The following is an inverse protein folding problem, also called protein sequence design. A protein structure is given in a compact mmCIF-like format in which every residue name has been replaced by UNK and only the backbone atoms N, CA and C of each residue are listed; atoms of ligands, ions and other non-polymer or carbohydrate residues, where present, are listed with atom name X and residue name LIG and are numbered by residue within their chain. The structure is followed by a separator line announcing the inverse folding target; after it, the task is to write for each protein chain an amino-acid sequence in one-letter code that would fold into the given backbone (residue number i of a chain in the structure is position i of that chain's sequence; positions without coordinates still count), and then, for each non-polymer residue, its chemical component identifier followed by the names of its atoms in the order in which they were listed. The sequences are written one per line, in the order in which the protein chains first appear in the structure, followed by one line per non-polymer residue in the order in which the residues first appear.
data_IF_025712796900
#
_entry.id   IF_025712796900
#
_cell.length_a   1.000
_cell.length_b   1.000
_cell.length_c   1.000
_cell.angle_alpha   90.00
_cell.angle_beta   90.00
_cell.angle_gamma   90.00
#
_symmetry.space_group_name_H-M   'P 1'
#
loop_
_entity.id
_entity.type
_entity.pdbx_description
1 polymer ?
#
# COMPACT_ATOMS: atom_id res chain seq x y z
N UNK A 1 10.42 -17.40 1.75
CA UNK A 1 9.13 -16.23 2.37
C UNK A 1 9.31 -15.69 3.37
N UNK A 2 10.13 -16.17 4.41
CA UNK A 2 10.57 -14.97 4.76
C UNK A 2 11.05 -13.33 5.10
N UNK A 3 12.23 -13.57 3.64
CA UNK A 3 12.65 -12.48 2.79
C UNK A 3 11.74 -11.71 2.11
N UNK A 4 10.61 -11.97 1.87
CA UNK A 4 9.81 -11.32 0.50
C UNK A 4 8.84 -10.88 2.13
N UNK A 5 8.43 -10.96 3.06
CA UNK A 5 7.67 -10.52 4.00
C UNK A 5 8.57 -9.57 4.70
N UNK A 6 9.73 -9.79 5.30
CA UNK A 6 11.41 -8.58 5.42
C UNK A 6 11.03 -7.41 4.83
N UNK A 7 11.02 -7.33 3.45
CA UNK A 7 11.32 -6.46 2.75
C UNK A 7 10.06 -5.35 2.47
N UNK A 8 8.71 -6.32 2.42
CA UNK A 8 7.34 -5.79 2.61
C UNK A 8 7.20 -5.05 4.10
N UNK A 9 7.50 -5.78 5.11
CA UNK A 9 7.29 -4.97 6.44
C UNK A 9 8.84 -3.93 6.56
N UNK A 10 9.83 -3.68 6.26
CA UNK A 10 10.49 -2.84 6.35
C UNK A 10 10.43 -1.40 6.10
N UNK A 11 9.61 -0.62 5.78
CA UNK A 11 9.24 0.92 5.16
C UNK A 11 8.86 0.83 6.43
N UNK A 12 7.44 0.70 7.23
CA UNK A 12 6.83 0.67 8.54
C UNK A 12 7.93 0.91 10.00
N UNK A 13 8.99 0.52 9.89
CA UNK A 13 10.04 0.46 10.89
C UNK A 13 10.93 1.53 11.13
N UNK A 14 11.08 2.63 9.91
CA UNK A 14 11.54 3.88 9.53
C UNK A 14 10.69 4.71 10.14
N UNK A 15 11.73 5.61 10.96
CA UNK A 15 10.86 6.50 11.29
C UNK A 15 10.67 8.09 10.59
N UNK A 16 9.18 8.15 10.65
CA UNK A 16 8.60 9.49 10.02
C UNK A 16 9.54 10.30 9.16
N UNK A 17 10.24 10.71 10.22
CA UNK A 17 11.46 12.18 9.88
C UNK A 17 12.47 11.49 8.80
N UNK A 18 12.94 9.84 9.25
CA UNK A 18 14.01 9.86 8.56
C UNK A 18 13.69 9.02 6.96
N UNK A 19 12.10 9.09 6.63
CA UNK A 19 11.66 8.80 5.62
C UNK A 19 11.59 9.89 5.03
N UNK A 20 10.91 11.49 5.22
CA UNK A 20 10.74 12.39 4.68
C UNK A 20 12.13 13.14 4.02
N UNK A 21 13.23 12.56 5.50
CA UNK A 21 14.48 13.77 4.91
C UNK A 21 15.20 12.62 3.17
N UNK A 22 14.98 10.85 3.56
CA UNK A 22 15.65 10.70 2.25
C UNK A 22 14.62 11.06 1.51
N UNK A 23 13.52 10.72 1.56
CA UNK A 23 12.94 11.48 0.07
C UNK A 23 12.80 12.81 -0.47
N UNK A 24 12.88 13.61 0.46
CA UNK A 24 13.33 15.48 -0.07
C UNK A 24 15.03 15.28 -0.72
N UNK A 25 15.18 14.31 -0.28
CA UNK A 25 17.11 13.92 -1.04
C UNK A 25 17.11 13.61 -2.29
N UNK A 26 16.15 12.17 -2.25
CA UNK A 26 15.68 11.88 -3.27
C UNK A 26 15.20 11.78 -4.84
N UNK A 27 13.75 13.11 -3.98
CA UNK A 27 13.47 13.55 -5.02
C UNK A 27 13.69 15.31 -5.03
N UNK A 28 14.97 15.12 -4.87
CA UNK A 28 15.27 17.29 -5.25
C UNK A 28 15.44 16.81 -7.07
N UNK A 29 14.93 18.01 -6.96
CA UNK A 29 15.05 18.45 -8.71
C UNK A 29 16.17 18.52 -9.14
N UNK A 30 17.22 19.04 -8.17
CA UNK A 30 18.71 19.37 -8.97
C UNK A 30 19.39 17.96 -9.00
N UNK A 31 19.27 17.53 -7.84
CA UNK A 31 20.76 16.37 -7.07
C UNK A 31 20.23 15.22 -7.13
N UNK A 32 18.34 15.23 -6.39
CA UNK A 32 18.41 13.95 -6.62
C UNK A 32 18.22 12.64 -7.66
N UNK A 33 18.59 12.16 -6.87
CA UNK A 33 18.59 10.34 -7.84
C UNK A 33 17.48 10.03 -8.76
N UNK A 34 16.67 9.96 -8.03
CA UNK A 34 15.34 9.53 -9.34
C UNK A 34 15.03 10.85 -10.22
N UNK A 35 15.07 12.02 -10.24
CA UNK A 35 14.76 13.05 -10.95
C UNK A 35 16.09 12.60 -11.86
N UNK A 36 17.51 12.79 -11.77
CA UNK A 36 18.36 12.52 -12.47
C UNK A 36 18.14 11.37 -13.35
N UNK A 37 17.63 10.30 -12.79
CA UNK A 37 17.32 9.26 -14.01
C UNK A 37 15.93 9.15 -14.90
N UNK A 38 15.16 10.31 -14.53
CA UNK A 38 14.18 10.27 -14.87
C UNK A 38 14.48 11.37 -16.12
N UNK A 39 15.04 12.31 -16.02
CA UNK A 39 15.98 13.18 -17.46
C UNK A 39 16.64 12.88 -17.99
N UNK A 40 17.70 11.44 -17.53
CA UNK A 40 18.72 10.12 -18.05
C UNK A 40 17.63 10.09 -19.83
N UNK A 41 16.01 9.54 -19.58
CA UNK A 41 15.16 9.46 -20.05
C UNK A 41 14.85 10.50 -20.97
N UNK A 42 14.34 11.86 -20.99
CA UNK A 42 14.00 12.55 -21.42
C UNK A 42 12.62 13.33 -20.64
N UNK A 43 12.46 12.95 -19.47
CA UNK A 43 11.80 13.17 -18.34
C UNK A 43 11.55 14.28 -17.87
N UNK A 44 11.63 15.24 -18.03
CA UNK A 44 11.56 16.01 -16.84
C UNK A 44 10.44 16.18 -15.94
N UNK A 45 10.15 16.36 -14.74
CA UNK A 45 9.08 15.90 -13.86
C UNK A 45 9.78 16.42 -11.71
N UNK A 46 9.71 17.47 -11.64
CA UNK A 46 9.58 18.11 -10.88
C UNK A 46 8.11 17.32 -9.48
N UNK A 47 8.78 17.22 -8.51
CA UNK A 47 7.76 15.69 -7.64
C UNK A 47 7.46 16.99 -6.63
N UNK A 48 7.86 18.32 -6.07
CA UNK A 48 7.35 18.99 -5.25
C UNK A 48 6.89 20.47 -5.50
N UNK A 49 6.61 20.53 -7.15
CA UNK A 49 5.76 21.60 -7.71
C UNK A 49 5.12 21.93 -7.37
N UNK A 50 3.70 23.14 -7.93
CA UNK A 50 2.48 23.25 -7.70
C UNK A 50 1.60 22.46 -8.22
N UNK A 51 0.28 21.32 -7.04
CA UNK A 51 -0.14 20.81 -7.32
C UNK A 51 0.31 19.36 -6.88
N UNK A 52 1.33 18.89 -7.33
CA UNK A 52 2.50 17.82 -7.08
C UNK A 52 2.56 17.51 -5.84
N UNK A 53 3.29 18.31 -5.09
CA UNK A 53 3.61 18.16 -3.65
C UNK A 53 2.83 17.28 -2.71
N UNK A 54 1.38 17.51 -2.83
CA UNK A 54 0.86 16.35 -1.54
C UNK A 54 0.26 15.32 -2.61
N UNK A 55 0.43 14.58 -3.73
CA UNK A 55 0.47 13.25 -4.16
C UNK A 55 1.66 12.78 -4.31
N UNK A 56 2.75 13.41 -4.03
CA UNK A 56 4.14 12.65 -3.85
C UNK A 56 4.26 12.35 -2.47
N UNK A 57 3.88 13.51 -1.38
CA UNK A 57 3.71 13.20 -0.31
C UNK A 57 2.72 11.63 0.63
N UNK A 58 1.38 12.33 -0.32
CA UNK A 58 0.95 10.81 -0.07
C UNK A 58 1.01 9.60 -0.82
N UNK A 59 1.81 9.24 -1.62
CA UNK A 59 2.52 8.00 -2.20
C UNK A 59 3.76 7.88 -1.38
N UNK A 60 4.72 8.54 -1.04
CA UNK A 60 5.28 8.29 0.12
C UNK A 60 4.78 7.67 1.62
N UNK A 61 3.93 8.55 2.38
CA UNK A 61 3.12 7.72 3.48
C UNK A 61 2.16 6.93 3.00
N UNK A 62 1.73 6.43 1.70
CA UNK A 62 1.00 4.97 1.73
C UNK A 62 2.15 4.31 1.57
N UNK A 63 3.11 4.40 1.20
CA UNK A 63 4.20 3.63 0.91
C UNK A 63 4.58 2.86 2.30
N UNK A 64 4.67 4.04 3.34
CA UNK A 64 5.41 3.36 4.55
C UNK A 64 4.20 3.02 5.35
N UNK A 65 3.64 3.21 4.85
CA UNK A 65 1.94 2.64 6.04
C UNK A 65 1.48 1.32 5.34
N UNK A 66 1.70 1.30 4.22
CA UNK A 66 1.12 -0.43 3.31
C UNK A 66 1.21 -1.53 3.64
N UNK A 67 2.46 -1.95 4.52
CA UNK A 67 2.80 -3.15 5.54
C UNK A 67 1.89 -2.94 6.64
N UNK A 68 1.50 -2.19 7.18
CA UNK A 68 0.35 -2.42 8.21
C UNK A 68 -0.52 -2.70 8.34
N UNK A 69 -1.43 -1.63 6.70
CA UNK A 69 -2.54 -2.26 6.47
C UNK A 69 -2.43 -3.83 5.80
N UNK A 70 -1.53 -4.24 5.20
CA UNK A 70 -1.43 -5.70 4.84
C UNK A 70 -1.75 -6.50 5.63
N UNK A 71 -0.74 -6.56 6.95
CA UNK A 71 -0.75 -7.05 8.14
C UNK A 71 -2.65 -7.23 8.70
N UNK A 72 -2.75 -5.85 8.89
CA UNK A 72 -4.40 -5.76 9.25
C UNK A 72 -5.70 -6.24 8.58
N UNK A 73 -5.60 -5.99 7.17
CA UNK A 73 -6.18 -6.74 6.47
C UNK A 73 -6.17 -8.52 6.44
N UNK A 74 -4.90 -8.82 6.39
CA UNK A 74 -4.92 -10.36 6.55
C UNK A 74 -5.13 -10.99 7.59
N UNK A 75 -4.99 -10.33 8.96
CA UNK A 75 -5.39 -10.49 10.24
C UNK A 75 -6.99 -10.87 10.03
N UNK A 76 -7.75 -9.71 9.77
CA UNK A 76 -9.23 -9.41 9.19
C UNK A 76 -9.58 -10.79 8.40
N UNK A 77 -8.80 -10.96 7.57
CA UNK A 77 -9.45 -12.24 6.24
C UNK A 77 -9.05 -14.02 6.86
N UNK A 78 -7.84 -13.71 7.84
CA UNK A 78 -7.90 -15.26 8.77
C UNK A 78 -9.05 -15.13 9.13
N UNK A 79 -9.10 -13.88 9.93
CA UNK A 79 -10.88 -14.47 10.68
C UNK A 79 -11.80 -14.69 10.41
N UNK A 80 -12.08 -14.26 9.00
CA UNK A 80 -13.35 -15.14 8.43
C UNK A 80 -13.75 -16.14 8.69
N UNK A 81 -15.08 -16.54 9.27
CA UNK A 81 -15.62 -18.26 9.15
C UNK A 81 -15.33 -18.58 7.73
N UNK A 82 -15.15 -20.05 7.98
CA UNK A 82 -15.12 -20.90 6.89
C UNK A 82 -16.48 -21.05 5.80
N UNK A 83 -17.58 -21.02 7.14
CA UNK A 83 -18.43 -21.53 6.88
C UNK A 83 -19.59 -20.79 5.29
N UNK A 84 -19.38 -19.51 5.65
CA UNK A 84 -19.90 -18.56 4.24
C UNK A 84 -19.67 -18.79 3.11
N UNK A 85 -18.13 -19.28 2.77
CA UNK A 85 -17.40 -19.54 2.17
C UNK A 85 -17.33 -20.62 1.56
N UNK A 86 -17.74 -21.61 1.96
CA UNK A 86 -17.88 -22.89 1.72
C UNK A 86 -19.13 -23.15 1.42
N UNK A 87 -20.48 -22.58 2.35
CA UNK A 87 -21.76 -22.66 1.32
C UNK A 87 -21.85 -21.76 0.13
N UNK A 88 -20.69 -20.96 -0.07
CA UNK A 88 -21.25 -19.82 -1.61
C UNK A 88 -20.38 -20.68 -2.81
N UNK A 89 -19.42 -21.51 -2.11
CA UNK A 89 -18.79 -23.10 -3.26
C UNK A 89 -19.99 -23.82 -3.44
N UNK A 90 -20.84 -24.43 -2.84
CA UNK A 90 -21.84 -25.39 -2.69
C UNK A 90 -22.63 -24.48 -3.71
N UNK A 91 -22.92 -23.38 -3.57
CA UNK A 91 -24.46 -22.32 -4.11
C UNK A 91 -23.95 -22.51 -5.75
N UNK A 92 -22.46 -22.44 -6.18
CA UNK A 92 -21.94 -21.91 -7.23
C UNK A 92 -21.79 -21.08 -7.30
N UNK A 93 -21.52 -20.19 -6.54
CA UNK A 93 -21.18 -18.20 -6.31
C UNK A 93 -19.88 -18.02 -7.40
N UNK A 94 -19.87 -17.39 -8.10
CA UNK A 94 -18.74 -16.62 -8.99
C UNK A 94 -17.85 -15.97 -7.92
N UNK A 95 -16.02 -15.87 -8.11
CA UNK A 95 -15.42 -15.33 -7.08
C UNK A 95 -15.49 -13.94 -6.92
N UNK A 96 -16.11 -13.08 -8.11
CA UNK A 96 -16.43 -11.84 -7.95
C UNK A 96 -17.61 -11.55 -6.78
N UNK A 97 -18.60 -12.71 -7.00
CA UNK A 97 -19.55 -12.65 -5.72
C UNK A 97 -19.26 -12.66 -4.44
N UNK A 98 -18.46 -13.92 -4.54
CA UNK A 98 -17.91 -14.26 -2.72
C UNK A 98 -16.97 -13.00 -2.52
N UNK A 99 -16.15 -12.27 -3.19
CA UNK A 99 -15.64 -11.01 -3.15
C UNK A 99 -16.31 -10.06 -2.16
N UNK A 100 -17.51 -9.24 -3.01
CA UNK A 100 -18.31 -8.15 -2.96
C UNK A 100 -19.59 -8.64 -1.95
N UNK A 101 -19.75 -9.87 -1.90
CA UNK A 101 -21.30 -10.04 -1.32
C UNK A 101 -21.00 -11.00 0.20
N UNK A 102 -19.24 -11.85 0.22
CA UNK A 102 -19.48 -12.34 1.13
C UNK A 102 -18.31 -11.77 2.02
N UNK A 103 -16.97 -11.62 1.33
CA UNK A 103 -15.49 -11.40 2.11
C UNK A 103 -15.54 -9.99 2.15
N UNK A 104 -15.92 -8.80 1.40
CA UNK A 104 -15.89 -7.34 1.54
C UNK A 104 -17.25 -7.21 3.04
N UNK A 105 -18.14 -7.62 2.74
CA UNK A 105 -19.20 -7.53 4.01
C UNK A 105 -18.58 -7.62 5.25
N UNK A 106 -17.63 -9.10 5.41
CA UNK A 106 -17.35 -9.56 6.65
C UNK A 106 -15.68 -8.67 7.06
N UNK A 107 -15.32 -8.11 6.13
CA UNK A 107 -14.30 -7.51 6.35
C UNK A 107 -14.32 -6.13 6.84
N UNK A 108 -15.80 -5.55 6.30
CA UNK A 108 -15.60 -4.09 6.87
C UNK A 108 -15.45 -3.76 7.80
N UNK A 109 -15.56 -4.29 9.39
CA UNK A 109 -15.37 -3.59 10.76
C UNK A 109 -13.59 -3.65 10.64
N UNK A 110 -12.99 -4.47 9.62
CA UNK A 110 -11.74 -4.67 10.16
C UNK A 110 -11.57 -3.02 8.80
N UNK A 111 -11.85 -3.19 7.51
CA UNK A 111 -11.67 -2.10 6.77
C UNK A 111 -12.09 -0.27 7.52
N UNK A 112 -12.68 -0.58 8.50
CA UNK A 112 -13.80 0.95 9.22
C UNK A 112 -12.25 1.51 10.14
N UNK A 113 -11.66 0.29 9.91
CA UNK A 113 -10.75 0.58 11.59
C UNK A 113 -9.21 1.15 10.72
N UNK A 114 -9.16 0.58 9.79
CA UNK A 114 -7.61 0.86 8.50
C UNK A 114 -7.88 1.91 7.85
#
# INVERSE_FOLDING_TARGET
RDLTRSMLLAPMFITPIAVGLTFRFLLNDQLGAIPAMLHAIGIDYDFFGPGRALYTLALIDVWQWTPFMVLLLLAGLESIPKEPLDAARVDGASGLYVLRRVILPLLAPVLVVA
#
